data_IF_413127234728
#
_entry.id   IF_413127234728
#
_cell.length_a   1.000
_cell.length_b   1.000
_cell.length_c   1.000
_cell.angle_alpha   90.00
_cell.angle_beta   90.00
_cell.angle_gamma   90.00
#
_symmetry.space_group_name_H-M   'P 1'
#
loop_
_entity.id
_entity.type
_entity.pdbx_description
1 polymer ?
#
# COMPACT_ATOMS: atom_id res chain seq x y z
N UNK A 1 5.89 20.62 1.03
CA UNK A 1 5.21 20.10 1.36
C UNK A 1 4.78 19.04 0.97
N UNK A 2 4.30 18.94 -0.27
CA UNK A 2 4.06 17.82 -1.23
C UNK A 2 4.69 16.48 -1.26
N UNK A 3 6.12 16.58 -0.90
CA UNK A 3 6.99 15.18 -0.40
C UNK A 3 6.63 14.49 0.31
N UNK A 4 6.30 14.73 1.65
CA UNK A 4 5.83 14.26 2.89
C UNK A 4 4.14 13.67 2.57
N UNK A 5 3.51 14.29 1.75
CA UNK A 5 1.81 13.21 1.48
C UNK A 5 2.38 12.07 0.76
N UNK A 6 2.89 11.96 0.16
CA UNK A 6 3.04 10.60 -0.88
C UNK A 6 3.07 9.73 -0.08
N UNK A 7 3.87 9.44 1.01
CA UNK A 7 4.35 8.36 1.65
C UNK A 7 2.88 8.09 2.28
N UNK A 8 2.23 8.99 2.68
CA UNK A 8 1.24 9.29 3.62
C UNK A 8 0.19 8.30 2.81
N UNK A 9 0.13 8.68 1.77
CA UNK A 9 -1.22 8.14 0.58
C UNK A 9 -1.10 6.97 0.70
N UNK A 10 0.00 6.36 0.08
CA UNK A 10 0.42 5.07 -0.15
C UNK A 10 1.19 4.28 1.04
N UNK A 11 1.27 4.66 2.09
CA UNK A 11 1.58 3.50 3.28
C UNK A 11 -0.23 2.70 3.46
N UNK A 12 -0.68 2.90 3.50
CA UNK A 12 -2.35 1.96 3.54
C UNK A 12 -2.23 0.93 2.80
N UNK A 13 -1.60 1.08 1.22
CA UNK A 13 -1.89 0.46 0.09
C UNK A 13 -0.22 -0.45 0.35
N UNK A 14 0.92 -0.16 0.71
CA UNK A 14 2.33 -1.01 0.51
C UNK A 14 2.00 -2.02 2.20
N UNK A 15 0.77 -1.53 3.13
CA UNK A 15 0.60 -2.54 4.37
C UNK A 15 -0.37 -3.67 3.81
N UNK A 16 -1.53 -3.03 3.20
CA UNK A 16 -2.44 -3.92 2.39
C UNK A 16 -1.53 -5.25 1.87
N UNK A 17 -1.10 -4.70 0.59
CA UNK A 17 0.47 -5.63 -0.05
C UNK A 17 0.90 -6.20 0.73
N UNK A 18 1.43 -5.87 1.49
CA UNK A 18 2.41 -6.84 2.62
C UNK A 18 1.84 -7.80 3.05
N UNK A 19 0.42 -7.50 3.85
CA UNK A 19 -0.50 -8.60 4.29
C UNK A 19 -1.10 -9.66 3.48
N UNK A 20 -1.01 -9.50 1.98
CA UNK A 20 -1.40 -10.25 1.22
C UNK A 20 -0.15 -10.95 1.18
N UNK A 21 0.85 -10.40 0.80
CA UNK A 21 2.08 -11.20 0.29
C UNK A 21 2.57 -12.27 1.54
N UNK A 22 2.58 -12.04 2.99
CA UNK A 22 3.08 -12.18 3.74
C UNK A 22 2.17 -13.73 3.75
N UNK A 23 0.47 -13.63 3.82
CA UNK A 23 -0.36 -14.53 3.60
C UNK A 23 0.04 -15.43 2.61
N UNK A 24 0.06 -14.93 1.26
CA UNK A 24 0.82 -16.16 0.29
C UNK A 24 1.69 -16.72 0.53
N UNK A 25 2.99 -16.12 1.10
CA UNK A 25 4.23 -17.28 1.45
C UNK A 25 4.17 -18.17 2.65
N UNK A 26 3.26 -17.87 3.64
CA UNK A 26 2.98 -18.36 4.62
C UNK A 26 1.88 -19.58 4.58
N UNK A 27 0.86 -19.11 3.87
CA UNK A 27 -0.12 -20.20 3.28
C UNK A 27 -1.62 -20.14 4.30
N UNK A 28 -1.04 -18.79 5.01
CA UNK A 28 -1.89 -18.06 5.84
C UNK A 28 -3.67 -17.65 5.46
N UNK A 29 -4.57 -17.75 5.61
CA UNK A 29 -5.59 -17.23 5.78
C UNK A 29 -5.88 -16.05 6.60
N UNK A 30 -5.92 -14.56 5.87
CA UNK A 30 -6.25 -13.44 6.29
C UNK A 30 -7.63 -13.12 5.11
N UNK A 31 -8.68 -12.55 6.54
CA UNK A 31 -9.70 -11.87 6.04
C UNK A 31 -10.25 -10.70 6.49
N UNK A 32 -11.33 -9.51 6.15
CA UNK A 32 -11.91 -8.19 6.93
C UNK A 32 -12.86 -8.53 7.78
N UNK A 33 -13.37 -9.89 7.89
CA UNK A 33 -14.66 -10.36 9.00
C UNK A 33 -13.41 -10.19 10.56
N UNK A 34 -12.43 -10.89 10.58
CA UNK A 34 -12.10 -11.41 11.95
C UNK A 34 -10.55 -11.37 11.88
N UNK A 35 -9.43 -11.34 12.46
CA UNK A 35 -8.50 -11.90 12.98
C UNK A 35 -8.65 -13.65 12.44
N UNK A 36 -7.73 -14.51 11.67
CA UNK A 36 -7.65 -15.58 12.13
C UNK A 36 -5.96 -15.68 13.11
N UNK A 37 -6.19 -16.87 13.47
CA UNK A 37 -4.40 -17.49 14.03
C UNK A 37 -3.12 -18.22 13.09
N UNK A 38 -2.18 -17.23 13.16
CA UNK A 38 -1.52 -17.91 12.36
C UNK A 38 -0.36 -17.95 12.59
N UNK A 39 0.38 -19.10 12.66
CA UNK A 39 1.59 -19.13 13.70
C UNK A 39 2.45 -19.28 12.53
N UNK A 40 3.84 -18.53 12.97
CA UNK A 40 4.96 -18.78 11.77
C UNK A 40 6.25 -19.09 12.83
N UNK A 41 6.86 -19.86 12.80
CA UNK A 41 8.01 -20.38 13.40
C UNK A 41 7.56 -20.01 14.94
N UNK A 42 6.35 -20.49 15.33
CA UNK A 42 6.14 -20.52 17.11
C UNK A 42 5.33 -19.37 17.34
N UNK A 43 5.26 -18.09 16.45
CA UNK A 43 4.64 -17.01 16.86
C UNK A 43 3.40 -16.46 16.33
N UNK A 44 2.28 -16.13 16.81
CA UNK A 44 0.76 -15.84 16.10
C UNK A 44 1.03 -14.38 15.35
N UNK A 45 1.49 -14.33 14.02
CA UNK A 45 1.09 -13.35 13.36
C UNK A 45 0.10 -12.58 12.80
N UNK A 46 -1.21 -13.71 13.18
CA UNK A 46 -2.41 -13.58 12.38
C UNK A 46 -3.14 -12.18 12.74
N UNK A 47 -2.40 -11.60 14.07
CA UNK A 47 -3.93 -10.51 14.61
C UNK A 47 -3.04 -9.11 13.14
N UNK A 48 -1.73 -9.17 13.37
CA UNK A 48 -0.66 -8.06 12.89
C UNK A 48 -1.36 -8.41 11.35
N UNK A 49 -1.34 -9.22 10.40
CA UNK A 49 -1.87 -9.62 9.32
C UNK A 49 -3.00 -8.86 9.41
N UNK A 50 -4.16 -8.91 10.16
CA UNK A 50 -5.63 -8.65 10.25
C UNK A 50 -5.26 -6.99 10.39
N UNK A 51 -4.51 -6.24 10.95
CA UNK A 51 -4.55 -5.10 11.30
C UNK A 51 -3.87 -4.41 9.71
N UNK A 52 -3.02 -4.95 9.20
CA UNK A 52 -2.21 -4.65 8.02
C UNK A 52 -3.07 -4.93 6.65
N UNK A 53 -4.14 -5.82 6.58
CA UNK A 53 -5.34 -6.27 5.36
C UNK A 53 -6.31 -4.68 6.09
N UNK A 54 -6.55 -4.23 7.37
CA UNK A 54 -7.25 -3.71 7.71
C UNK A 54 -6.77 -2.03 6.83
N UNK A 55 -5.72 -1.78 6.76
CA UNK A 55 -5.63 -0.68 6.05
C UNK A 55 -5.79 -0.77 4.35
N UNK A 56 -6.47 -1.75 3.71
CA UNK A 56 -6.69 -1.97 2.86
C UNK A 56 -8.49 -0.88 2.53
N UNK A 57 -8.98 -0.66 3.67
CA UNK A 57 -10.30 -0.11 3.98
C UNK A 57 -9.63 1.59 3.29
N UNK A 58 -8.81 2.55 4.07
CA UNK A 58 -8.09 3.41 3.81
C UNK A 58 -7.52 3.37 1.70
N UNK A 59 -7.50 2.65 1.55
CA UNK A 59 -6.90 2.73 0.40
C UNK A 59 -8.22 3.22 -1.08
N UNK A 60 -9.54 2.38 -0.25
CA UNK A 60 -10.72 3.17 -1.00
C UNK A 60 -10.92 4.45 -1.63
N UNK A 61 -11.13 5.06 -0.39
CA UNK A 61 -11.04 6.93 -0.32
C UNK A 61 -9.72 7.51 -1.08
N UNK A 62 -8.67 6.77 -0.49
CA UNK A 62 -7.13 7.13 -1.42
C UNK A 62 -6.90 6.72 -2.85
N UNK A 63 -7.68 6.14 -3.48
CA UNK A 63 -7.37 5.97 -4.76
C UNK A 63 -7.70 7.14 -5.72
N UNK A 64 -8.43 8.19 -5.42
CA UNK A 64 -8.51 9.44 -6.52
C UNK A 64 -6.88 10.06 -6.36
N UNK A 65 -6.58 10.34 -5.02
CA UNK A 65 -5.34 10.75 -4.97
C UNK A 65 -4.34 10.28 -5.30
N UNK A 66 -4.09 8.71 -4.84
CA UNK A 66 -2.87 8.18 -5.37
C UNK A 66 -3.20 8.13 -7.22
N UNK A 67 -4.00 8.32 -8.00
CA UNK A 67 -4.13 8.18 -9.18
C UNK A 67 -3.45 9.47 -9.77
N UNK A 68 -3.86 10.32 -9.20
CA UNK A 68 -3.31 11.93 -9.43
C UNK A 68 -1.76 11.94 -8.74
N UNK A 69 -1.28 11.70 -7.57
CA UNK A 69 -0.07 11.11 -8.51
C UNK A 69 1.16 10.48 -8.77
N UNK A 70 0.20 9.36 -9.00
CA UNK A 70 1.20 8.77 -10.64
C UNK A 70 1.10 9.27 -11.51
N UNK A 71 -0.34 10.25 -12.06
CA UNK A 71 -0.11 10.65 -12.77
C UNK A 71 0.53 11.86 -13.22
N UNK A 72 0.53 12.80 -11.75
CA UNK A 72 1.86 14.07 -12.20
C UNK A 72 3.12 13.22 -11.75
N UNK A 73 3.86 12.44 -11.73
CA UNK A 73 4.91 11.50 -11.53
C UNK A 73 5.28 11.38 -12.75
N UNK A 74 4.42 10.50 -13.81
CA UNK A 74 4.75 10.23 -14.95
C UNK A 74 4.42 11.68 -15.76
N UNK A 75 3.92 12.40 -15.71
CA UNK A 75 3.51 13.50 -16.74
C UNK A 75 5.42 14.93 -16.77
N UNK A 76 5.68 14.39 -15.04
CA UNK A 76 6.81 15.14 -14.39
C UNK A 76 7.77 14.03 -15.04
N UNK A 77 7.87 12.91 -14.95
CA UNK A 77 8.64 11.91 -15.54
C UNK A 77 9.27 12.20 -17.09
N UNK A 78 8.31 12.35 -17.64
CA UNK A 78 7.94 12.26 -19.43
C UNK A 78 8.55 13.47 -20.03
N UNK A 79 8.30 14.84 -18.75
CA UNK A 79 8.56 16.31 -19.23
C UNK A 79 10.70 16.19 -19.18
N UNK A 80 11.12 15.74 -18.35
CA UNK A 80 12.23 15.46 -17.83
C UNK A 80 12.98 14.16 -18.54
N UNK A 81 12.67 13.38 -19.20
CA UNK A 81 13.24 12.76 -20.08
C UNK A 81 12.95 13.36 -21.58
N UNK A 82 12.05 14.32 -22.00
CA UNK A 82 11.65 15.02 -23.36
C UNK A 82 13.00 16.14 -23.10
N UNK A 83 13.18 16.70 -22.34
CA UNK A 83 14.23 17.84 -22.04
C UNK A 83 13.55 19.00 -22.01
N UNK A 84 12.37 19.33 -21.81
CA UNK A 84 11.17 20.51 -22.19
C UNK A 84 11.39 21.10 -21.10
N UNK A 85 12.48 21.59 -20.76
CA UNK A 85 12.75 22.76 -19.39
C UNK A 85 11.94 23.78 -20.54
N UNK A 86 10.37 24.25 -19.61
CA UNK A 86 10.27 25.14 -20.30
C UNK A 86 10.80 25.89 -19.88
N UNK A 87 10.51 27.72 -19.66
CA UNK A 87 11.70 29.13 -19.65
C UNK A 87 10.93 29.54 -18.44
#
# INVERSE_FOLDING_TARGET
MLLLGVPIVWTPFLLLVLSLVVARLTGCTVNEARAQTCRVAGLDIGGLLYTLMMMGWLVIPLLPVMALTLVGAAVAGVRALFGIRWP
#
